data_IF_741024011241
#
_entry.id   IF_741024011241
#
_cell.length_a   1.000
_cell.length_b   1.000
_cell.length_c   1.000
_cell.angle_alpha   90.00
_cell.angle_beta   90.00
_cell.angle_gamma   90.00
#
_symmetry.space_group_name_H-M   'P 1'
#
loop_
_entity.id
_entity.type
_entity.pdbx_description
1 polymer ?
#
# COMPACT_ATOMS: atom_id res chain seq x y z
N UNK A 1 -14.70 -2.17 33.30
CA UNK A 1 -14.17 -4.09 32.55
C UNK A 1 -13.14 -3.45 31.53
N UNK A 2 -12.13 -3.73 31.86
CA UNK A 2 -10.90 -3.66 30.69
C UNK A 2 -10.78 -4.83 30.19
N UNK A 3 -11.60 -5.36 29.33
CA UNK A 3 -11.73 -6.71 28.13
C UNK A 3 -9.83 -7.00 28.01
N UNK A 4 -9.65 -7.87 28.53
CA UNK A 4 -8.35 -8.44 27.84
C UNK A 4 -8.15 -8.63 26.82
N UNK A 5 -7.28 -7.15 26.50
CA UNK A 5 -7.08 -7.28 24.82
C UNK A 5 -6.15 -7.87 24.19
N UNK A 6 -6.17 -9.09 24.20
CA UNK A 6 -5.28 -10.59 23.21
C UNK A 6 -5.41 -9.62 21.58
N UNK A 7 -4.50 -9.62 21.11
CA UNK A 7 -4.42 -9.06 20.17
C UNK A 7 -5.41 -10.69 19.17
N UNK A 8 -6.27 -9.44 17.82
CA UNK A 8 -6.98 -10.34 17.43
C UNK A 8 -6.02 -10.68 16.38
N UNK A 9 -5.41 -11.65 16.14
CA UNK A 9 -4.19 -12.51 15.38
C UNK A 9 -5.57 -12.67 14.10
N UNK A 10 -4.46 -12.87 13.02
CA UNK A 10 -5.28 -13.86 11.88
C UNK A 10 -4.98 -15.31 11.63
N UNK A 11 -6.04 -16.06 11.98
CA UNK A 11 -5.41 -17.44 12.19
C UNK A 11 -5.95 -18.17 10.65
N UNK A 12 -4.76 -18.80 10.73
CA UNK A 12 -4.79 -19.78 9.25
C UNK A 12 -5.08 -19.08 7.91
N UNK A 13 -6.29 -20.05 7.31
CA UNK A 13 -7.01 -19.18 5.99
C UNK A 13 -6.81 -18.19 6.13
N UNK A 14 -7.06 -16.86 6.40
CA UNK A 14 -7.44 -15.46 6.23
C UNK A 14 -5.92 -15.07 6.63
N UNK A 15 -4.98 -15.53 7.01
CA UNK A 15 -3.77 -15.18 6.94
C UNK A 15 -3.07 -15.66 6.04
N UNK A 16 -3.16 -16.75 5.42
CA UNK A 16 -2.84 -16.99 3.72
C UNK A 16 -3.59 -15.87 2.76
N UNK A 17 -4.77 -15.83 3.12
CA UNK A 17 -5.31 -14.63 2.18
C UNK A 17 -5.09 -13.34 2.42
N UNK A 18 -4.91 -12.55 3.17
CA UNK A 18 -3.97 -11.51 3.78
C UNK A 18 -2.83 -11.47 2.76
N UNK A 19 -2.24 -12.36 3.42
CA UNK A 19 -0.55 -12.64 2.85
C UNK A 19 -0.25 -12.56 1.72
N UNK A 20 -1.32 -13.44 1.11
CA UNK A 20 -1.32 -13.95 -0.64
C UNK A 20 -1.44 -12.36 -1.26
N UNK A 21 -2.60 -11.45 -0.83
CA UNK A 21 -2.87 -10.18 -1.23
C UNK A 21 -2.01 -8.90 -1.10
N UNK A 22 -1.11 -9.09 -0.12
CA UNK A 22 0.36 -8.12 0.38
C UNK A 22 1.08 -8.73 -0.47
N UNK A 23 1.35 -10.03 -0.69
CA UNK A 23 2.35 -10.41 -1.54
C UNK A 23 2.30 -10.03 -3.01
N UNK A 24 0.60 -10.49 -3.47
CA UNK A 24 0.41 -9.18 -4.62
C UNK A 24 1.25 -7.75 -4.74
N UNK A 25 0.51 -7.43 -4.18
CA UNK A 25 0.40 -5.81 -4.28
C UNK A 25 2.45 -5.21 -3.96
N UNK A 26 2.97 -6.32 -3.46
CA UNK A 26 4.55 -6.25 -2.92
C UNK A 26 5.20 -6.12 -4.35
N UNK A 27 4.91 -7.63 -4.93
CA UNK A 27 5.37 -8.04 -6.03
C UNK A 27 5.18 -6.55 -7.24
N UNK A 28 3.82 -5.99 -7.29
CA UNK A 28 3.77 -5.40 -8.48
C UNK A 28 4.55 -4.09 -8.43
N UNK A 29 4.30 -3.38 -7.25
CA UNK A 29 5.12 -2.19 -6.52
C UNK A 29 6.73 -2.61 -6.62
N UNK A 30 7.29 -3.49 -6.22
CA UNK A 30 8.92 -3.80 -6.92
C UNK A 30 9.30 -4.28 -7.91
N UNK A 31 8.32 -4.90 -8.61
CA UNK A 31 8.68 -4.69 -10.32
C UNK A 31 8.48 -3.54 -11.70
N UNK A 32 7.29 -2.61 -10.65
CA UNK A 32 7.03 -1.19 -11.56
C UNK A 32 8.15 -0.53 -11.11
N UNK A 33 9.05 -0.17 -10.09
CA UNK A 33 9.51 0.52 -9.50
C UNK A 33 11.38 0.19 -9.48
N UNK A 34 11.57 -0.90 -9.96
CA UNK A 34 12.36 -1.41 -10.98
C UNK A 34 12.34 -1.17 -12.41
N UNK A 35 11.15 -1.27 -13.07
CA UNK A 35 10.97 -1.03 -14.25
C UNK A 35 11.29 0.87 -14.66
N UNK A 36 10.41 1.45 -14.03
CA UNK A 36 10.37 2.98 -13.86
C UNK A 36 12.14 3.44 -14.27
N UNK A 37 12.45 3.02 -13.05
CA UNK A 37 14.32 3.93 -13.08
C UNK A 37 15.12 3.25 -14.69
N UNK A 38 14.71 2.32 -14.77
CA UNK A 38 15.25 1.82 -16.24
C UNK A 38 14.49 2.17 -17.74
N UNK A 39 13.73 2.52 -17.56
CA UNK A 39 12.88 2.95 -18.66
C UNK A 39 13.12 4.26 -18.87
N UNK A 40 13.23 5.54 -17.87
CA UNK A 40 13.21 6.62 -17.77
C UNK A 40 14.99 7.16 -17.99
N UNK A 41 15.34 6.69 -17.62
CA UNK A 41 16.96 6.52 -17.44
C UNK A 41 17.45 5.76 -18.93
N UNK A 42 17.38 4.89 -19.37
CA UNK A 42 17.84 3.92 -20.80
C UNK A 42 17.35 4.16 -21.99
N UNK A 43 15.38 4.48 -21.90
CA UNK A 43 14.68 4.83 -22.91
C UNK A 43 14.67 5.71 -23.45
N UNK A 44 14.17 6.56 -22.45
CA UNK A 44 13.69 8.09 -22.62
C UNK A 44 15.32 8.76 -22.80
N UNK A 45 16.06 8.46 -22.13
CA UNK A 45 17.64 9.65 -21.78
C UNK A 45 17.23 10.45 -20.43
N UNK A 46 16.73 10.13 -19.78
CA UNK A 46 16.47 11.73 -18.88
C UNK A 46 17.94 11.17 -17.70
N UNK A 47 18.19 12.34 -17.25
CA UNK A 47 19.20 12.27 -16.14
C UNK A 47 19.27 11.55 -14.84
N UNK A 48 19.99 10.53 -14.55
CA UNK A 48 19.74 9.58 -13.59
C UNK A 48 19.08 10.04 -12.35
N UNK A 49 19.83 11.11 -11.98
CA UNK A 49 19.88 12.16 -10.75
C UNK A 49 18.68 12.54 -10.55
N UNK A 50 17.81 13.17 -11.53
CA UNK A 50 16.79 13.72 -12.00
C UNK A 50 15.47 12.63 -11.77
N UNK A 51 15.89 11.64 -12.45
CA UNK A 51 15.14 10.12 -11.82
C UNK A 51 15.18 9.90 -10.39
N UNK A 52 15.97 9.96 -10.01
CA UNK A 52 16.33 9.65 -8.50
C UNK A 52 15.42 10.36 -7.65
N UNK A 53 15.81 11.86 -7.92
CA UNK A 53 14.73 12.69 -7.32
C UNK A 53 13.04 12.63 -7.45
N UNK A 54 12.72 12.50 -8.59
CA UNK A 54 11.40 12.05 -8.58
C UNK A 54 11.14 10.92 -8.08
N UNK A 55 11.66 10.11 -8.29
CA UNK A 55 11.47 8.52 -7.23
C UNK A 55 11.28 8.62 -5.68
N UNK A 56 12.30 9.48 -5.32
CA UNK A 56 12.65 9.50 -4.24
C UNK A 56 11.17 10.87 -3.12
N UNK A 57 11.16 11.73 -4.44
CA UNK A 57 10.04 12.30 -3.69
C UNK A 57 8.81 11.57 -3.29
N UNK A 58 8.48 10.71 -4.77
CA UNK A 58 7.15 9.53 -4.51
C UNK A 58 7.25 9.42 -3.26
N UNK A 59 8.44 8.60 -2.88
CA UNK A 59 8.32 7.81 -1.43
C UNK A 59 8.28 8.61 -0.66
N UNK A 60 8.52 9.89 -0.12
CA UNK A 60 8.21 11.28 1.20
C UNK A 60 6.68 11.20 1.11
N UNK A 61 6.29 11.25 -0.61
CA UNK A 61 4.68 11.61 -0.74
C UNK A 61 4.29 10.41 0.07
N UNK A 62 4.54 9.31 -0.25
CA UNK A 62 4.01 8.32 0.18
C UNK A 62 4.31 7.50 1.68
N UNK A 63 5.29 8.42 2.40
CA UNK A 63 5.38 8.23 4.03
C UNK A 63 4.55 8.98 4.38
N UNK A 64 4.50 10.26 4.11
CA UNK A 64 3.31 11.52 4.52
C UNK A 64 1.92 10.97 4.49
N UNK A 65 1.44 10.34 3.50
CA UNK A 65 -0.01 9.87 3.60
C UNK A 65 -0.12 8.60 4.35
N UNK A 66 0.88 7.44 4.35
CA UNK A 66 0.78 6.85 5.45
C UNK A 66 0.90 6.74 6.93
N UNK A 67 0.92 8.08 6.89
CA UNK A 67 0.88 8.49 8.95
C UNK A 67 -0.65 9.25 8.68
N UNK A 68 -1.18 9.70 7.63
CA UNK A 68 -2.38 10.41 7.49
C UNK A 68 -3.23 9.00 7.57
N UNK A 69 -3.27 7.82 7.12
CA UNK A 69 -3.86 7.21 6.51
C UNK A 69 -4.23 6.15 8.30
N UNK A 70 -2.74 5.82 8.42
CA UNK A 70 -2.78 5.48 10.01
C UNK A 70 -3.67 5.68 11.36
N UNK A 71 -3.65 7.24 11.27
CA UNK A 71 -4.49 7.93 11.97
C UNK A 71 -6.14 7.82 11.61
N UNK A 72 -6.33 7.99 10.27
CA UNK A 72 -7.60 7.61 9.68
C UNK A 72 -8.37 6.13 10.06
N UNK A 73 -7.30 5.44 10.06
CA UNK A 73 -7.94 3.72 10.62
C UNK A 73 -8.17 3.69 11.91
N UNK A 74 -7.00 4.76 12.75
CA UNK A 74 -6.99 4.21 14.10
C UNK A 74 -8.22 4.83 14.89
N UNK A 75 -8.52 6.00 14.29
CA UNK A 75 -9.50 6.55 14.76
C UNK A 75 -11.06 6.36 14.81
N UNK A 76 -11.28 5.34 13.42
CA UNK A 76 -12.29 4.75 12.94
C UNK A 76 -12.88 3.87 13.38
N UNK A 77 -14.15 4.22 13.89
CA UNK A 77 -15.05 3.46 15.32
C UNK A 77 -15.52 1.91 14.62
N UNK A 78 -15.63 0.84 15.04
CA UNK A 78 -16.38 -0.27 14.57
C UNK A 78 -17.35 -0.40 14.25
N UNK A 79 -17.36 -0.53 12.99
CA UNK A 79 -19.08 -1.01 12.15
C UNK A 79 -19.07 -2.46 12.13
N UNK A 80 -20.23 -2.87 11.45
CA UNK A 80 -20.63 -4.58 11.13
C UNK A 80 -19.64 -5.17 10.49
N UNK A 81 -18.48 -4.24 9.51
CA UNK A 81 -17.42 -5.20 8.83
C UNK A 81 -16.26 -4.84 9.33
N UNK A 82 -16.52 -4.79 11.34
CA UNK A 82 -15.34 -4.27 11.90
C UNK A 82 -14.90 -2.84 11.76
N UNK A 83 -13.44 -2.64 12.15
CA UNK A 83 -12.65 -1.30 11.80
C UNK A 83 -11.67 -1.20 10.39
N UNK A 84 -10.83 -2.44 10.15
CA UNK A 84 -9.87 -2.37 9.26
C UNK A 84 -10.49 -3.39 8.05
N UNK A 85 -11.64 -3.82 7.79
CA UNK A 85 -11.72 -4.73 6.30
C UNK A 85 -12.72 -3.73 5.83
N UNK A 86 -13.32 -2.86 5.57
CA UNK A 86 -13.63 -1.84 4.88
C UNK A 86 -12.87 -0.97 4.22
N UNK A 87 -11.42 -0.66 4.74
CA UNK A 87 -10.38 0.00 4.08
C UNK A 87 -10.20 -1.02 3.08
N UNK A 88 -9.36 -2.15 3.29
CA UNK A 88 -8.96 -3.74 2.55
C UNK A 88 -9.94 -3.54 1.73
N UNK A 89 -11.59 -3.21 1.54
CA UNK A 89 -11.96 -3.59 0.25
C UNK A 89 -12.11 -2.47 -0.52
N UNK A 90 -12.49 -1.51 0.09
CA UNK A 90 -12.35 -0.37 -0.62
C UNK A 90 -10.74 0.07 -1.39
N UNK A 91 -9.87 -0.36 -0.40
CA UNK A 91 -8.37 0.03 -1.22
C UNK A 91 -7.88 -0.96 -2.32
N UNK A 92 -8.43 -1.85 -2.55
CA UNK A 92 -7.99 -2.72 -3.74
C UNK A 92 -8.36 -2.71 -4.57
N UNK A 93 -9.48 -2.74 -4.99
CA UNK A 93 -9.69 -1.98 -6.33
C UNK A 93 -9.96 -0.63 -6.67
N UNK A 94 -9.99 0.36 -5.76
CA UNK A 94 -9.23 1.47 -6.16
C UNK A 94 -7.44 1.98 -6.77
N UNK A 95 -6.96 0.85 -6.17
CA UNK A 95 -5.36 0.61 -6.40
C UNK A 95 -5.78 -0.18 -7.75
N UNK A 96 -6.34 -1.14 -7.73
CA UNK A 96 -6.21 -1.64 -9.24
C UNK A 96 -6.70 -0.45 -10.25
N UNK A 97 -7.53 0.04 -10.44
CA UNK A 97 -7.70 1.14 -11.29
C UNK A 97 -6.87 1.87 -11.21
N UNK A 98 -6.55 2.85 -10.02
CA UNK A 98 -5.45 3.49 -10.24
C UNK A 98 -4.15 2.90 -10.95
N UNK A 99 -3.93 1.93 -10.87
CA UNK A 99 -2.74 1.11 -12.15
C UNK A 99 -3.16 0.90 -13.32
N UNK A 100 -4.80 0.69 -13.40
CA UNK A 100 -4.64 0.21 -15.20
C UNK A 100 -4.86 2.00 -15.37
N UNK A 101 -5.32 2.88 -14.78
CA UNK A 101 -5.54 4.16 -15.52
C UNK A 101 -4.48 4.83 -15.65
N UNK A 102 -3.18 4.70 -14.90
CA UNK A 102 -1.41 5.44 -15.19
C UNK A 102 -0.72 4.65 -16.42
#
# INVERSE_FOLDING_TARGET
MVEDASPRELLAFRLIGYSIGDFGISLVNILFGTFVFQFYVYTINLNSILVSIGISMQLIIGAFFSIIFGVIVDNKTPGKLGKRRPFLLFALPLWVLANILK
#
